data_IF_589386671925
#
_entry.id   IF_589386671925
#
_cell.length_a   1.000
_cell.length_b   1.000
_cell.length_c   1.000
_cell.angle_alpha   90.00
_cell.angle_beta   90.00
_cell.angle_gamma   90.00
#
_symmetry.space_group_name_H-M   'P 1'
#
loop_
_entity.id
_entity.type
_entity.pdbx_description
1 polymer ?
#
# COMPACT_ATOMS: atom_id res chain seq x y z
N UNK A 1 35.33 -17.35 -0.22
CA UNK A 1 35.03 -17.57 0.76
C UNK A 1 34.25 -17.03 1.64
N UNK A 2 32.87 -17.75 1.37
CA UNK A 2 31.98 -16.97 1.69
C UNK A 2 31.36 -17.60 2.73
N UNK A 3 30.59 -16.41 3.54
CA UNK A 3 29.62 -16.50 4.47
C UNK A 3 28.06 -16.19 4.13
N UNK A 4 27.32 -16.97 4.62
CA UNK A 4 25.77 -17.27 3.90
C UNK A 4 25.35 -16.23 4.56
N UNK A 5 24.58 -15.19 3.87
CA UNK A 5 23.30 -14.29 4.14
C UNK A 5 21.98 -15.30 5.49
N UNK A 6 22.05 -16.32 5.81
CA UNK A 6 21.20 -16.73 6.65
C UNK A 6 21.46 -16.89 7.84
N UNK A 7 22.78 -15.96 8.44
CA UNK A 7 23.16 -15.76 10.08
C UNK A 7 22.71 -14.29 10.22
N UNK A 8 22.61 -13.19 8.93
CA UNK A 8 22.21 -12.06 9.30
C UNK A 8 20.52 -11.93 9.48
N UNK A 9 19.93 -12.87 9.16
CA UNK A 9 18.34 -13.04 9.39
C UNK A 9 18.02 -13.33 10.04
N UNK A 10 18.88 -14.20 10.97
CA UNK A 10 18.25 -14.63 12.17
C UNK A 10 18.79 -13.87 13.06
N UNK A 11 19.36 -12.97 13.68
CA UNK A 11 19.32 -11.74 14.46
C UNK A 11 18.39 -10.92 14.39
N UNK A 12 17.79 -10.72 12.95
CA UNK A 12 16.74 -9.65 12.67
C UNK A 12 15.19 -10.36 13.52
N UNK A 13 15.19 -11.55 13.76
CA UNK A 13 13.70 -12.42 13.78
C UNK A 13 14.15 -12.39 15.08
N UNK A 14 14.79 -11.92 15.82
CA UNK A 14 14.48 -12.32 17.86
C UNK A 14 14.74 -11.02 18.68
N UNK A 15 14.12 -9.63 17.60
CA UNK A 15 14.32 -8.67 18.34
C UNK A 15 12.75 -7.67 18.21
N UNK A 16 11.60 -8.83 17.63
CA UNK A 16 10.49 -8.34 17.52
C UNK A 16 9.98 -9.28 18.51
N UNK A 17 9.53 -9.71 19.99
CA UNK A 17 9.28 -9.55 21.44
C UNK A 17 8.61 -8.37 21.27
N UNK A 18 7.68 -7.94 20.95
CA UNK A 18 6.67 -7.45 21.83
C UNK A 18 5.49 -6.83 20.98
N UNK A 19 4.72 -7.95 20.58
CA UNK A 19 2.99 -8.15 20.48
C UNK A 19 2.36 -8.69 21.60
N UNK A 20 1.50 -7.93 22.37
CA UNK A 20 0.54 -8.25 23.08
C UNK A 20 -0.05 -9.50 22.90
N UNK A 21 -0.19 -10.23 23.73
CA UNK A 21 -1.19 -11.43 23.92
C UNK A 21 -2.50 -11.88 23.67
N UNK A 22 -2.81 -12.00 22.38
CA UNK A 22 -4.52 -12.56 22.63
C UNK A 22 -4.56 -14.21 21.90
N UNK A 23 -4.46 -15.22 22.83
CA UNK A 23 -4.86 -16.71 22.16
C UNK A 23 -3.76 -17.64 21.40
N UNK A 24 -2.75 -17.96 21.69
CA UNK A 24 -1.97 -19.38 21.39
C UNK A 24 -3.11 -20.38 21.22
N UNK A 25 -3.14 -21.27 20.01
CA UNK A 25 -3.86 -22.52 19.89
C UNK A 25 -2.30 -23.79 19.87
N UNK A 26 -1.80 -23.70 20.61
CA UNK A 26 -0.92 -25.03 21.10
C UNK A 26 -1.40 -26.08 20.26
N UNK A 27 -0.48 -26.66 19.42
CA UNK A 27 -0.64 -27.55 18.80
C UNK A 27 1.11 -28.30 19.18
N UNK A 28 0.88 -28.95 20.28
CA UNK A 28 2.36 -29.72 20.94
C UNK A 28 1.90 -31.30 21.13
N UNK A 29 2.51 -32.16 20.53
CA UNK A 29 2.57 -33.70 20.58
C UNK A 29 3.06 -33.57 22.00
N UNK A 30 2.52 -33.77 22.69
CA UNK A 30 3.23 -34.11 24.80
C UNK A 30 2.05 -35.11 24.78
N UNK A 31 3.11 -36.34 24.97
CA UNK A 31 3.22 -38.17 25.68
C UNK A 31 2.31 -37.55 27.22
N UNK A 32 1.27 -39.15 27.05
CA UNK A 32 1.03 -40.09 28.23
C UNK A 32 -0.31 -40.01 28.63
N UNK A 33 -0.95 -40.85 29.46
CA UNK A 33 -1.44 -41.82 29.17
C UNK A 33 -3.00 -42.05 29.73
N UNK A 34 -3.77 -42.82 28.39
CA UNK A 34 -4.49 -43.31 29.08
C UNK A 34 -5.65 -42.76 27.34
N UNK A 35 -5.92 -44.39 26.52
CA UNK A 35 -6.40 -44.29 25.52
C UNK A 35 -8.10 -43.47 25.07
N UNK A 36 -8.41 -42.97 24.25
CA UNK A 36 -9.16 -43.92 23.15
C UNK A 36 -9.40 -42.62 22.14
N UNK A 37 -8.83 -43.43 21.21
CA UNK A 37 -8.82 -43.08 19.69
C UNK A 37 -10.37 -42.67 19.30
N UNK A 38 -10.65 -40.90 19.03
CA UNK A 38 -12.18 -40.52 18.43
C UNK A 38 -11.21 -39.50 17.57
N UNK A 39 -11.67 -39.52 16.48
CA UNK A 39 -11.08 -38.95 15.46
C UNK A 39 -12.74 -37.93 15.02
N UNK A 40 -12.57 -36.99 14.87
CA UNK A 40 -13.64 -35.78 14.27
C UNK A 40 -12.95 -34.79 13.89
N UNK A 41 -12.19 -35.07 12.65
CA UNK A 41 -11.86 -34.52 11.58
C UNK A 41 -13.46 -33.26 11.25
N UNK A 42 -13.84 -32.46 11.99
CA UNK A 42 -14.46 -31.32 11.21
C UNK A 42 -13.96 -30.53 10.17
N UNK A 43 -14.45 -30.29 8.99
CA UNK A 43 -13.50 -29.75 8.08
C UNK A 43 -13.44 -27.60 9.07
N UNK A 44 -12.50 -27.11 8.43
CA UNK A 44 -12.26 -25.90 8.04
C UNK A 44 -13.18 -25.08 8.46
N UNK A 45 -14.41 -25.39 7.32
CA UNK A 45 -15.59 -24.41 7.05
C UNK A 45 -16.33 -24.21 8.55
N UNK A 46 -16.56 -25.40 9.36
CA UNK A 46 -17.81 -25.40 10.47
C UNK A 46 -17.13 -24.51 11.23
N UNK A 47 -15.60 -24.25 11.61
CA UNK A 47 -14.79 -23.53 12.42
C UNK A 47 -14.59 -22.11 12.36
N UNK A 48 -14.76 -21.86 10.69
CA UNK A 48 -14.92 -20.41 10.39
C UNK A 48 -16.80 -20.03 10.65
N UNK A 49 -17.38 -21.13 10.33
CA UNK A 49 -18.98 -20.50 10.67
C UNK A 49 -19.38 -19.97 11.99
N UNK A 50 -18.94 -20.62 13.32
CA UNK A 50 -18.53 -20.66 14.60
C UNK A 50 -17.84 -19.22 14.79
N UNK A 51 -16.83 -19.10 14.39
CA UNK A 51 -16.38 -17.45 14.15
C UNK A 51 -16.97 -16.34 13.95
N UNK A 52 -17.62 -16.27 13.28
CA UNK A 52 -18.48 -15.63 12.44
C UNK A 52 -19.72 -15.07 13.04
N UNK A 53 -20.29 -16.26 13.95
CA UNK A 53 -21.61 -16.12 14.70
C UNK A 53 -21.02 -15.54 16.08
N UNK A 54 -19.75 -14.87 16.38
CA UNK A 54 -19.22 -14.95 17.87
C UNK A 54 -19.30 -13.13 17.90
N UNK A 55 -19.34 -12.62 16.89
CA UNK A 55 -18.89 -11.16 16.32
C UNK A 55 -19.55 -10.20 16.76
N UNK A 56 -19.78 -9.26 17.28
CA UNK A 56 -20.64 -7.75 17.45
C UNK A 56 -21.74 -7.37 16.13
N UNK A 57 -23.28 -7.31 16.37
CA UNK A 57 -23.92 -7.20 15.17
C UNK A 57 -23.45 -6.10 14.11
N UNK A 58 -22.33 -4.77 14.25
CA UNK A 58 -21.69 -3.95 13.63
C UNK A 58 -20.84 -4.12 13.02
N UNK A 59 -20.22 -5.26 12.90
CA UNK A 59 -18.94 -5.94 12.34
C UNK A 59 -19.24 -7.11 11.44
N UNK A 60 -20.29 -7.77 11.50
CA UNK A 60 -21.08 -8.82 10.53
C UNK A 60 -21.24 -7.39 9.20
N UNK A 61 -20.30 -8.46 8.60
CA UNK A 61 -20.46 -7.95 6.76
C UNK A 61 -22.09 -8.73 6.82
N UNK A 62 -22.73 -7.57 5.85
CA UNK A 62 -24.24 -8.19 5.33
C UNK A 62 -23.75 -9.79 4.26
N UNK A 63 -22.25 -10.06 4.17
CA UNK A 63 -21.73 -10.79 3.22
C UNK A 63 -21.66 -12.42 3.38
N UNK A 64 -21.99 -12.98 4.42
CA UNK A 64 -21.91 -14.71 4.88
C UNK A 64 -22.06 -15.18 4.05
N UNK A 65 -22.65 -14.79 2.64
CA UNK A 65 -22.95 -15.62 1.41
C UNK A 65 -21.77 -15.23 0.63
N UNK A 66 -21.11 -14.12 0.41
CA UNK A 66 -19.99 -13.74 -0.43
C UNK A 66 -18.84 -14.36 -0.29
N UNK A 67 -18.47 -14.68 1.15
CA UNK A 67 -17.10 -15.17 1.84
C UNK A 67 -17.23 -16.54 1.38
N UNK A 68 -18.39 -17.20 1.24
CA UNK A 68 -19.00 -18.50 1.28
C UNK A 68 -19.14 -18.90 0.02
N UNK A 69 -19.51 -17.91 -0.97
CA UNK A 69 -18.97 -17.85 -2.88
C UNK A 69 -17.54 -17.92 -3.22
N UNK A 70 -17.02 -16.94 -2.37
CA UNK A 70 -15.53 -17.08 -2.94
C UNK A 70 -14.38 -17.85 -2.48
N UNK A 71 -14.84 -19.08 -1.25
CA UNK A 71 -14.43 -20.11 -0.78
C UNK A 71 -14.50 -21.62 -1.87
N UNK A 72 -15.97 -21.32 -2.18
CA UNK A 72 -16.19 -22.13 -3.22
C UNK A 72 -15.58 -22.28 -4.73
N UNK A 73 -15.03 -21.19 -4.78
CA UNK A 73 -14.11 -20.51 -6.16
C UNK A 73 -12.83 -21.14 -6.05
N UNK A 74 -11.98 -21.04 -4.82
CA UNK A 74 -10.61 -21.46 -4.82
C UNK A 74 -10.02 -22.46 -5.86
N UNK A 75 -9.92 -22.01 -6.94
CA UNK A 75 -9.68 -22.43 -8.28
C UNK A 75 -10.12 -22.82 -9.22
N UNK A 76 -11.42 -21.65 -9.60
CA UNK A 76 -11.89 -21.11 -11.24
C UNK A 76 -10.82 -19.82 -11.69
N UNK A 77 -10.56 -19.88 -13.04
CA UNK A 77 -9.82 -18.46 -13.54
C UNK A 77 -10.46 -17.69 -13.08
N UNK A 78 -10.07 -16.63 -12.79
CA UNK A 78 -10.49 -15.26 -12.37
C UNK A 78 -11.48 -14.63 -13.80
N UNK A 79 -11.74 -15.13 -15.03
CA UNK A 79 -12.18 -14.80 -16.00
C UNK A 79 -13.24 -15.37 -16.14
N UNK A 80 -13.79 -16.59 -15.28
CA UNK A 80 -15.01 -17.07 -14.74
C UNK A 80 -16.00 -16.61 -13.86
N UNK A 81 -15.59 -15.89 -12.76
CA UNK A 81 -15.84 -15.06 -11.84
C UNK A 81 -16.46 -14.41 -12.21
N UNK A 82 -15.86 -13.21 -13.20
CA UNK A 82 -16.44 -11.91 -13.89
C UNK A 82 -18.02 -12.13 -15.12
N UNK A 83 -18.06 -13.68 -14.88
CA UNK A 83 -19.02 -14.07 -15.66
C UNK A 83 -20.39 -14.32 -15.08
N UNK A 84 -20.10 -14.76 -13.69
CA UNK A 84 -21.09 -15.25 -13.03
C UNK A 84 -22.28 -13.57 -12.81
N UNK A 85 -23.64 -13.59 -13.09
CA UNK A 85 -24.57 -12.76 -12.77
C UNK A 85 -25.36 -12.69 -11.37
N UNK A 86 -24.59 -13.64 -10.96
CA UNK A 86 -25.17 -13.61 -9.74
C UNK A 86 -24.41 -12.31 -8.24
N UNK A 87 -23.28 -12.07 -9.04
CA UNK A 87 -22.64 -10.88 -8.19
C UNK A 87 -22.69 -9.57 -8.73
N UNK A 88 -23.49 -9.03 -9.90
CA UNK A 88 -24.12 -8.05 -10.09
C UNK A 88 -25.25 -7.57 -9.75
N UNK A 89 -25.78 -8.00 -8.42
CA UNK A 89 -27.24 -7.74 -8.28
C UNK A 89 -27.30 -6.25 -7.85
N UNK A 90 -25.99 -6.21 -7.43
CA UNK A 90 -25.90 -4.69 -6.01
C UNK A 90 -24.79 -4.24 -7.22
N UNK A 91 -24.25 -4.24 -8.41
CA UNK A 91 -22.92 -3.84 -9.03
C UNK A 91 -23.51 -1.67 -9.40
N UNK A 92 -22.55 -0.94 -9.26
CA UNK A 92 -22.46 -0.08 -9.99
C UNK A 92 -22.54 -0.05 -11.80
N UNK A 93 -22.37 -0.99 -12.10
CA UNK A 93 -22.93 -1.14 -13.77
C UNK A 93 -24.12 -1.66 -14.32
N UNK A 94 -25.50 -1.92 -12.85
CA UNK A 94 -26.65 -1.84 -13.49
C UNK A 94 -27.22 -0.51 -12.80
N UNK A 95 -26.33 0.36 -11.63
CA UNK A 95 -26.83 1.62 -11.31
C UNK A 95 -27.50 2.76 -12.19
N UNK A 96 -28.02 3.91 -11.75
CA UNK A 96 -27.94 4.88 -13.13
C UNK A 96 -27.20 5.80 -12.56
N UNK A 97 -25.71 5.32 -12.04
CA UNK A 97 -24.90 6.52 -12.15
C UNK A 97 -23.87 5.69 -12.86
N UNK A 98 -24.19 4.57 -13.77
CA UNK A 98 -23.15 3.98 -14.83
C UNK A 98 -22.67 4.73 -15.63
N UNK A 99 -21.21 5.60 -15.90
CA UNK A 99 -20.53 6.22 -17.21
C UNK A 99 -21.47 6.03 -18.07
N UNK A 100 -21.68 6.02 -19.29
CA UNK A 100 -21.93 5.71 -20.62
C UNK A 100 -21.04 6.85 -21.91
N UNK A 101 -20.36 7.51 -21.66
CA UNK A 101 -20.09 8.22 -22.29
C UNK A 101 -18.22 7.80 -22.51
N UNK A 102 -17.68 7.97 -23.68
CA UNK A 102 -16.05 7.15 -23.77
C UNK A 102 -15.51 8.08 -22.98
N UNK A 103 -14.29 7.97 -22.88
CA UNK A 103 -13.38 8.60 -22.44
C UNK A 103 -11.96 8.50 -22.85
N UNK A 104 -10.60 9.30 -23.23
CA UNK A 104 -9.61 9.36 -23.72
C UNK A 104 -8.98 8.83 -25.36
N UNK A 105 -10.35 8.89 -25.70
CA UNK A 105 -10.58 8.31 -27.01
C UNK A 105 -9.62 8.74 -28.18
N UNK A 106 -8.61 10.05 -28.07
CA UNK A 106 -7.44 10.54 -28.60
C UNK A 106 -6.48 9.51 -28.95
N UNK A 107 -6.06 9.63 -29.82
CA UNK A 107 -4.86 8.38 -30.12
C UNK A 107 -3.77 8.37 -28.91
N UNK A 108 -3.47 9.48 -28.43
CA UNK A 108 -2.42 9.28 -27.56
C UNK A 108 -2.44 8.35 -26.62
N UNK A 109 -3.76 8.24 -26.02
CA UNK A 109 -4.02 7.14 -24.91
C UNK A 109 -3.55 5.96 -25.10
N UNK A 110 -4.16 5.64 -26.47
CA UNK A 110 -4.49 4.13 -27.05
C UNK A 110 -3.08 3.81 -28.04
N UNK A 111 -2.30 4.47 -27.98
CA UNK A 111 -1.21 4.34 -28.72
C UNK A 111 0.49 3.95 -27.83
N UNK A 112 0.21 3.91 -26.62
CA UNK A 112 1.84 3.75 -26.12
C UNK A 112 1.54 2.97 -24.88
N UNK A 113 0.75 0.95 -25.37
CA UNK A 113 0.54 0.71 -24.40
C UNK A 113 1.84 -0.06 -23.71
N UNK A 114 2.68 -0.46 -24.19
CA UNK A 114 3.48 -1.17 -23.69
C UNK A 114 4.92 -0.24 -22.98
N UNK A 115 5.82 -0.88 -21.97
CA UNK A 115 6.44 -0.10 -21.39
C UNK A 115 7.63 0.56 -22.10
N UNK A 116 8.53 -0.01 -23.43
CA UNK A 116 8.97 0.67 -23.84
C UNK A 116 9.01 1.66 -24.94
N UNK A 117 7.09 1.37 -25.23
CA UNK A 117 7.15 2.52 -26.29
C UNK A 117 6.68 3.70 -25.43
N UNK A 118 6.53 4.13 -24.17
CA UNK A 118 6.02 4.91 -23.49
C UNK A 118 7.28 5.15 -22.79
N UNK A 119 8.32 4.43 -22.19
CA UNK A 119 9.83 5.65 -22.59
C UNK A 119 9.93 6.05 -23.32
N UNK A 120 9.93 5.27 -24.40
CA UNK A 120 10.45 5.71 -26.02
C UNK A 120 9.64 7.53 -26.20
N UNK A 121 7.98 7.56 -25.59
CA UNK A 121 7.55 8.30 -25.60
C UNK A 121 8.17 9.91 -25.01
N UNK A 122 8.14 9.71 -23.62
CA UNK A 122 8.34 10.65 -22.81
C UNK A 122 9.79 10.76 -23.22
N UNK A 123 11.28 9.87 -23.61
CA UNK A 123 12.01 10.84 -24.45
C UNK A 123 12.11 11.28 -25.31
N UNK A 124 11.24 11.69 -26.19
CA UNK A 124 11.14 11.79 -27.17
C UNK A 124 10.49 13.26 -26.69
N UNK A 125 9.51 13.47 -25.91
CA UNK A 125 8.81 14.99 -25.31
C UNK A 125 10.31 15.62 -24.36
N UNK A 126 11.18 15.01 -23.39
CA UNK A 126 11.51 15.54 -22.79
C UNK A 126 12.82 15.89 -24.17
N UNK A 127 13.47 15.47 -24.66
CA UNK A 127 14.60 16.34 -25.69
C UNK A 127 13.56 17.37 -26.12
N UNK A 128 12.71 17.80 -26.10
CA UNK A 128 12.14 18.78 -27.24
C UNK A 128 12.59 20.02 -25.56
N UNK A 129 12.51 19.52 -24.70
CA UNK A 129 12.64 20.53 -23.52
C UNK A 129 13.74 21.14 -23.17
N UNK A 130 13.56 22.32 -23.32
CA UNK A 130 15.39 22.83 -22.89
C UNK A 130 15.39 23.04 -21.12
N UNK A 131 16.09 22.02 -20.35
CA UNK A 131 16.54 22.40 -19.46
C UNK A 131 17.72 22.70 -18.74
N UNK A 132 18.04 22.25 -17.28
CA UNK A 132 19.21 22.92 -16.45
C UNK A 132 20.29 22.10 -16.94
N UNK A 133 19.65 20.82 -17.28
CA UNK A 133 20.75 19.66 -18.06
C UNK A 133 21.61 20.39 -18.63
N UNK A 134 20.77 21.30 -20.01
CA UNK A 134 21.63 21.74 -21.12
C UNK A 134 22.30 22.73 -20.95
N UNK A 135 22.10 23.72 -20.33
CA UNK A 135 22.51 24.91 -20.29
C UNK A 135 21.99 25.87 -19.31
N UNK A 136 22.73 27.17 -18.59
CA UNK A 136 22.30 27.74 -17.84
C UNK A 136 20.55 28.29 -18.50
N UNK A 137 19.71 28.41 -17.63
CA UNK A 137 18.53 29.26 -18.25
C UNK A 137 18.05 30.80 -16.67
N UNK A 138 18.75 31.62 -17.41
CA UNK A 138 18.72 32.78 -16.53
C UNK A 138 17.95 33.65 -16.41
N UNK A 139 16.05 33.26 -15.98
CA UNK A 139 15.32 33.39 -15.93
C UNK A 139 15.16 34.59 -14.28
N UNK A 140 14.98 35.95 -14.44
CA UNK A 140 14.91 36.68 -13.09
C UNK A 140 14.34 36.32 -12.20
N UNK A 141 14.17 36.57 -11.04
CA UNK A 141 13.23 36.10 -9.76
C UNK A 141 12.97 34.59 -9.65
N UNK A 142 13.18 33.62 -10.71
CA UNK A 142 12.79 32.17 -10.63
C UNK A 142 13.66 31.89 -9.53
N UNK A 143 15.17 31.83 -9.39
CA UNK A 143 16.18 31.51 -8.27
C UNK A 143 16.29 30.00 -8.95
N UNK A 144 17.11 29.25 -10.47
CA UNK A 144 16.72 28.91 -11.15
C UNK A 144 18.26 28.26 -10.42
N UNK A 145 18.41 27.30 -9.44
CA UNK A 145 19.73 27.09 -9.09
C UNK A 145 19.83 25.51 -8.94
N UNK A 146 20.89 24.57 -8.67
CA UNK A 146 20.94 23.60 -8.62
C UNK A 146 19.91 22.53 -7.68
N UNK A 147 19.28 21.47 -8.77
CA UNK A 147 18.67 20.62 -7.48
C UNK A 147 19.76 19.49 -7.50
N UNK A 148 20.31 19.19 -6.29
CA UNK A 148 20.88 18.42 -6.58
C UNK A 148 20.10 16.77 -6.34
N UNK A 149 20.98 15.39 -6.86
CA UNK A 149 20.11 14.38 -6.72
C UNK A 149 20.53 13.74 -5.16
N UNK A 150 21.18 14.44 -4.27
CA UNK A 150 21.13 13.68 -3.06
C UNK A 150 19.82 14.53 -2.35
N UNK A 151 19.67 15.16 -2.48
CA UNK A 151 18.44 16.05 -1.85
C UNK A 151 17.17 15.86 -2.36
N UNK A 152 16.97 15.29 -3.58
CA UNK A 152 15.84 14.80 -4.32
C UNK A 152 15.84 13.56 -4.42
N UNK A 153 16.59 12.33 -3.69
CA UNK A 153 16.22 11.48 -3.39
C UNK A 153 15.28 10.47 -2.38
N UNK A 154 15.44 11.67 -0.97
CA UNK A 154 14.09 10.66 -0.16
C UNK A 154 12.54 10.87 -0.38
N UNK A 155 12.46 12.13 -1.55
CA UNK A 155 11.02 12.52 -2.21
C UNK A 155 10.43 11.20 -2.62
N UNK A 156 11.29 10.57 -3.33
CA UNK A 156 10.76 8.79 -3.47
C UNK A 156 10.91 7.33 -2.71
N UNK A 157 11.31 7.75 -1.39
CA UNK A 157 11.35 6.43 -0.62
C UNK A 157 9.89 6.38 0.29
N UNK A 158 9.37 5.12 0.09
CA UNK A 158 8.13 4.94 0.85
C UNK A 158 7.51 5.05 2.30
N UNK A 159 8.54 5.59 3.20
CA UNK A 159 8.09 6.27 4.30
C UNK A 159 7.66 8.00 4.28
N UNK A 160 8.15 8.04 3.11
CA UNK A 160 7.90 9.41 3.02
C UNK A 160 6.55 9.79 2.21
N UNK A 161 6.30 8.94 0.66
CA UNK A 161 5.52 8.96 -0.03
C UNK A 161 4.32 8.45 0.41
N UNK A 162 4.52 6.86 0.77
CA UNK A 162 2.93 5.95 1.14
C UNK A 162 2.19 6.10 2.52
N UNK A 163 2.04 7.79 3.00
CA UNK A 163 1.63 7.98 3.95
C UNK A 163 0.66 8.80 4.35
N UNK A 164 -0.53 8.50 4.36
CA UNK A 164 -1.75 9.14 4.40
C UNK A 164 -1.93 10.23 5.25
N UNK A 165 -2.49 11.41 4.53
CA UNK A 165 -1.77 12.98 5.40
C UNK A 165 -2.92 13.10 6.84
N UNK A 166 -3.63 12.01 6.84
CA UNK A 166 -4.80 12.15 8.44
C UNK A 166 -4.21 10.64 9.15
N UNK A 167 -3.10 9.94 9.05
CA UNK A 167 -2.62 9.08 9.86
C UNK A 167 -2.35 9.62 11.59
N UNK A 168 -3.07 8.79 12.28
CA UNK A 168 -2.42 8.44 13.59
C UNK A 168 -1.15 9.46 13.93
N UNK A 169 -0.74 9.99 14.97
CA UNK A 169 0.48 11.29 14.42
C UNK A 169 1.62 9.76 15.69
N UNK A 170 1.35 8.91 16.05
CA UNK A 170 2.45 7.90 16.27
C UNK A 170 2.84 7.26 14.45
N UNK A 171 2.22 7.26 13.95
CA UNK A 171 2.76 6.68 12.59
C UNK A 171 3.90 7.56 11.93
N UNK A 172 3.75 8.92 12.13
CA UNK A 172 4.09 10.21 11.40
C UNK A 172 5.12 11.14 12.40
N UNK A 173 6.28 10.28 13.04
CA UNK A 173 7.32 10.73 14.34
C UNK A 173 8.15 11.45 13.53
N UNK A 174 8.35 10.60 12.43
CA UNK A 174 9.76 10.60 11.29
C UNK A 174 9.25 12.11 10.65
N UNK A 175 8.07 12.72 10.22
CA UNK A 175 7.44 13.86 10.04
C UNK A 175 7.26 15.00 10.75
N UNK A 176 7.16 14.80 12.55
CA UNK A 176 7.23 15.64 13.46
C UNK A 176 8.39 16.22 13.38
N UNK A 177 9.77 14.94 13.43
CA UNK A 177 11.19 15.13 13.37
C UNK A 177 11.58 16.31 12.38
N UNK A 178 11.19 15.96 11.15
CA UNK A 178 11.52 16.52 9.96
C UNK A 178 11.16 18.23 10.37
N UNK A 179 9.69 18.48 10.47
CA UNK A 179 9.17 19.96 10.41
C UNK A 179 9.31 20.51 11.66
N UNK A 180 10.32 19.84 12.30
CA UNK A 180 10.81 21.04 14.04
C UNK A 180 12.16 21.03 13.45
N UNK A 181 12.92 20.65 12.56
CA UNK A 181 14.51 20.40 12.39
C UNK A 181 14.23 21.76 11.33
N UNK A 182 13.51 21.75 10.50
CA UNK A 182 13.57 22.81 9.21
C UNK A 182 12.37 24.23 9.70
N UNK A 183 11.79 23.94 10.47
CA UNK A 183 11.36 25.28 11.15
C UNK A 183 12.12 25.82 11.76
N UNK A 184 13.15 25.32 12.90
CA UNK A 184 14.32 25.69 13.17
C UNK A 184 15.32 26.74 12.66
N UNK A 185 15.67 26.03 11.69
CA UNK A 185 16.86 26.29 10.70
C UNK A 185 16.04 27.61 10.15
N UNK A 186 14.75 27.57 9.16
CA UNK A 186 14.44 28.66 8.75
C UNK A 186 14.00 29.77 9.86
N UNK A 187 13.36 29.44 10.96
CA UNK A 187 13.12 30.37 12.14
C UNK A 187 14.94 30.93 11.96
N UNK A 188 15.83 30.31 11.92
CA UNK A 188 17.38 30.87 12.37
C UNK A 188 17.61 32.00 10.92
N UNK A 189 17.30 31.34 9.73
CA UNK A 189 17.56 32.21 8.63
C UNK A 189 16.98 33.57 8.46
N UNK A 190 15.26 34.13 8.89
CA UNK A 190 14.76 34.55 8.85
C UNK A 190 14.42 35.59 10.13
N UNK A 191 14.86 34.83 11.27
CA UNK A 191 14.43 36.02 12.57
C UNK A 191 13.24 35.92 12.85
N UNK A 192 12.03 35.08 12.71
CA UNK A 192 10.93 34.58 12.79
C UNK A 192 11.29 33.84 14.07
N UNK A 193 9.99 34.29 15.10
CA UNK A 193 10.03 33.34 16.21
C UNK A 193 8.87 31.72 15.52
N UNK A 194 8.41 31.90 14.60
CA UNK A 194 7.33 30.20 14.36
C UNK A 194 7.18 30.58 12.93
N UNK A 195 7.19 29.31 12.06
CA UNK A 195 6.88 29.35 10.53
C UNK A 195 5.96 27.83 10.08
N UNK A 196 4.89 28.35 9.29
CA UNK A 196 3.66 27.29 8.50
C UNK A 196 4.37 27.29 7.59
N UNK A 197 3.91 25.47 7.49
CA UNK A 197 4.29 24.36 6.16
C UNK A 197 2.73 24.39 5.58
N UNK A 198 1.42 24.96 6.08
CA UNK A 198 0.43 24.52 4.99
C UNK A 198 0.34 25.88 3.75
N UNK A 199 0.57 26.20 3.35
CA UNK A 199 1.08 26.85 2.23
C UNK A 199 1.40 26.08 1.10
N UNK A 200 0.76 25.61 0.04
CA UNK A 200 1.39 24.65 -1.13
C UNK A 200 1.51 25.50 -2.40
#
# INVERSE_FOLDING_TARGET
MDLPVSVLLTQYLSSTHSIPQFYSLNTSTGSSPNGMVGNMDLPASVLLTQYLYRMPPCWRPPATSFMARLVGAAGCPIERITQRADLHEGSVLQSLFRRTSPYLTHPVFNTHHSETRIVRYMKTLENKDMSLVHSMIPLGSCTMKLNSTTEMMPCSFRHFTDIHPFVPLDQSLGYQQLFEELQQDLCAITGYDRISFQPN
#
